data_IF_627302285212
#
_entry.id   IF_627302285212
#
_cell.length_a   1.000
_cell.length_b   1.000
_cell.length_c   1.000
_cell.angle_alpha   90.00
_cell.angle_beta   90.00
_cell.angle_gamma   90.00
#
_symmetry.space_group_name_H-M   'P 1'
#
loop_
_entity.id
_entity.type
_entity.pdbx_description
1 polymer ?
#
# COMPACT_ATOMS: atom_id res chain seq x y z
N UNK A 1 -0.46 22.13 5.65
CA UNK A 1 0.98 22.29 4.29
C UNK A 1 1.13 20.78 3.79
N UNK A 2 1.57 20.46 2.86
CA UNK A 2 2.02 19.50 2.27
C UNK A 2 2.86 19.05 2.41
N UNK A 3 3.21 17.36 2.25
CA UNK A 3 4.72 17.09 2.45
C UNK A 3 5.07 17.09 0.81
N UNK A 4 6.94 16.60 1.50
CA UNK A 4 7.20 16.89 0.22
C UNK A 4 7.65 16.27 -0.48
N UNK A 5 7.45 16.05 -2.16
CA UNK A 5 7.56 14.41 -2.78
C UNK A 5 8.72 13.57 -1.79
N UNK A 6 9.98 13.85 -1.59
CA UNK A 6 10.66 12.90 -0.74
C UNK A 6 9.90 12.69 0.43
N UNK A 7 9.56 13.23 1.08
CA UNK A 7 8.75 12.75 2.58
C UNK A 7 7.55 11.47 2.09
N UNK A 8 6.84 12.16 1.07
CA UNK A 8 5.61 11.29 0.47
C UNK A 8 6.52 10.05 0.25
N UNK A 9 7.23 10.12 -0.74
CA UNK A 9 7.72 8.84 -1.05
C UNK A 9 8.14 7.69 0.07
N UNK A 10 9.03 8.00 0.69
CA UNK A 10 9.63 7.36 1.69
C UNK A 10 8.43 6.41 2.81
N UNK A 11 7.26 7.45 2.82
CA UNK A 11 6.47 7.03 3.12
C UNK A 11 5.32 5.95 2.46
N UNK A 12 5.35 5.86 0.89
CA UNK A 12 4.45 5.24 -0.06
C UNK A 12 5.01 4.18 -0.21
N UNK A 13 6.84 3.94 -0.03
CA UNK A 13 7.84 2.85 -0.45
C UNK A 13 7.57 1.64 0.59
N UNK A 14 7.35 2.57 2.10
CA UNK A 14 7.06 1.92 3.52
C UNK A 14 5.55 0.69 2.78
N UNK A 15 4.69 1.41 2.88
CA UNK A 15 3.29 0.97 2.60
C UNK A 15 3.41 -0.19 1.15
N UNK A 16 4.22 0.39 0.33
CA UNK A 16 4.26 -0.75 -0.71
C UNK A 16 4.92 -1.94 -0.36
N UNK A 17 5.72 -1.55 0.34
CA UNK A 17 6.51 -3.04 1.33
C UNK A 17 6.27 -3.80 1.91
N UNK A 18 5.24 -2.83 2.77
CA UNK A 18 3.78 -4.12 3.85
C UNK A 18 3.38 -4.65 2.78
N UNK A 19 2.17 -3.84 1.50
CA UNK A 19 2.02 -4.57 0.70
C UNK A 19 2.03 -5.80 0.27
N UNK A 20 3.35 -5.58 -0.25
CA UNK A 20 4.43 -7.09 -0.75
C UNK A 20 4.54 -8.24 0.21
N UNK A 21 4.42 -7.65 1.29
CA UNK A 21 4.68 -8.69 2.26
C UNK A 21 3.65 -9.37 3.02
N UNK A 22 2.14 -8.50 2.68
CA UNK A 22 0.68 -9.04 2.49
C UNK A 22 0.45 -10.16 1.45
N UNK A 23 0.78 -9.53 0.61
CA UNK A 23 0.35 -10.55 -0.59
C UNK A 23 1.21 -11.71 -0.35
N UNK A 24 2.17 -11.85 -0.10
CA UNK A 24 3.22 -13.17 -0.03
C UNK A 24 2.20 -14.25 1.09
N UNK A 25 1.94 -13.32 2.03
CA UNK A 25 1.70 -14.32 3.44
C UNK A 25 0.01 -14.55 2.58
N UNK A 26 -1.18 -13.51 2.34
CA UNK A 26 -2.41 -13.81 1.31
C UNK A 26 -2.34 -15.29 0.42
N UNK A 27 -0.93 -15.35 -0.73
CA UNK A 27 -1.00 -16.50 -1.37
C UNK A 27 -0.61 -17.45 -0.50
N UNK A 28 -0.12 -17.68 0.63
CA UNK A 28 0.63 -18.22 1.41
C UNK A 28 -0.49 -19.21 2.47
N UNK A 29 -1.48 -18.30 2.93
CA UNK A 29 -2.40 -18.85 3.91
C UNK A 29 -3.40 -19.88 2.92
N UNK A 30 -3.71 -21.01 3.97
CA UNK A 30 -4.56 -21.65 3.43
C UNK A 30 -5.78 -21.71 4.03
N UNK A 31 -6.59 -20.80 4.82
CA UNK A 31 -7.88 -20.59 5.44
C UNK A 31 -7.90 -18.99 4.79
N UNK A 32 -9.21 -19.26 3.96
CA UNK A 32 -9.90 -18.03 3.50
C UNK A 32 -10.01 -16.70 4.73
N UNK A 33 -10.01 -16.71 6.42
CA UNK A 33 -10.14 -15.58 7.25
C UNK A 33 -8.57 -15.37 7.63
N UNK A 34 -7.44 -16.15 7.04
CA UNK A 34 -6.60 -15.18 7.45
C UNK A 34 -6.14 -14.63 5.84
N UNK A 35 -6.72 -15.35 4.70
CA UNK A 35 -6.56 -14.54 3.55
C UNK A 35 -7.46 -13.01 3.68
N UNK A 36 -8.50 -13.29 4.19
CA UNK A 36 -9.24 -11.98 4.40
C UNK A 36 -8.71 -10.90 5.39
N UNK A 37 -8.08 -11.47 6.43
CA UNK A 37 -7.35 -10.07 7.53
C UNK A 37 -5.85 -9.82 6.21
N UNK A 38 -5.30 -10.58 5.73
CA UNK A 38 -4.36 -9.59 4.97
C UNK A 38 -4.83 -8.78 4.00
N UNK A 39 -6.04 -9.19 3.27
CA UNK A 39 -6.02 -8.41 2.13
C UNK A 39 -6.69 -7.22 2.92
N UNK A 40 -7.14 -7.48 4.02
CA UNK A 40 -7.64 -5.89 4.56
C UNK A 40 -6.53 -5.02 5.04
N UNK A 41 -5.72 -6.26 5.70
CA UNK A 41 -4.54 -5.11 5.67
C UNK A 41 -4.03 -4.22 4.20
N UNK A 42 -3.69 -5.30 2.59
CA UNK A 42 -3.28 -4.67 2.03
C UNK A 42 -4.29 -3.08 1.67
N UNK A 43 -5.17 -3.35 1.88
CA UNK A 43 -6.76 -2.48 1.61
C UNK A 43 -6.45 -0.94 2.28
N UNK A 44 -5.56 -1.01 3.59
CA UNK A 44 -5.53 -0.04 4.50
C UNK A 44 -3.96 0.60 3.69
N UNK A 45 -3.04 -0.18 3.45
CA UNK A 45 -1.80 -0.08 3.12
C UNK A 45 -2.28 1.33 1.88
N UNK A 46 -2.96 0.94 0.69
CA UNK A 46 -3.19 1.52 -0.35
C UNK A 46 -4.09 2.86 -0.39
N UNK A 47 -4.46 2.51 1.09
CA UNK A 47 -5.76 4.12 1.54
C UNK A 47 -4.20 4.85 1.62
N UNK A 48 -3.43 4.78 2.70
CA UNK A 48 -2.53 5.47 2.80
C UNK A 48 -1.55 5.58 1.61
N UNK A 49 -1.08 5.04 1.23
CA UNK A 49 -0.46 5.10 -0.23
C UNK A 49 -1.14 6.91 -1.00
N UNK A 50 -3.14 6.25 -0.84
CA UNK A 50 -3.28 7.58 -2.01
C UNK A 50 -3.70 8.75 -0.42
N UNK A 51 -3.62 8.48 0.38
CA UNK A 51 -3.91 9.80 1.35
C UNK A 51 -2.30 10.56 0.88
N UNK A 52 -0.91 9.65 1.08
CA UNK A 52 0.35 10.22 1.13
C UNK A 52 0.25 11.08 -0.77
N UNK A 53 -0.10 10.60 -1.32
CA UNK A 53 -0.13 11.10 -2.56
C UNK A 53 -0.65 12.85 -2.67
N UNK A 54 -2.06 12.67 -2.02
CA UNK A 54 -2.68 13.67 -1.99
C UNK A 54 -2.35 14.75 -0.84
N UNK A 55 -0.99 14.23 -0.01
CA UNK A 55 -0.51 15.69 0.52
C UNK A 55 0.40 16.08 -0.16
N UNK A 56 1.35 15.69 -1.45
CA UNK A 56 2.08 15.93 -2.16
C UNK A 56 1.34 16.96 -3.08
N UNK A 57 2.63 18.33 -3.14
CA UNK A 57 1.97 18.90 -4.20
C UNK A 57 2.39 18.55 -5.84
N UNK A 58 3.39 17.51 -5.75
CA UNK A 58 4.19 16.75 -7.31
C UNK A 58 3.12 15.62 -7.31
N UNK A 59 3.44 15.05 -8.72
CA UNK A 59 2.32 14.01 -8.75
C UNK A 59 3.54 12.82 -8.50
N UNK A 60 2.61 11.51 -8.38
CA UNK A 60 4.09 10.87 -7.64
C UNK A 60 3.46 8.97 -8.74
N UNK A 61 4.26 8.82 -9.51
CA UNK A 61 3.64 7.58 -10.15
C UNK A 61 3.52 6.46 -9.90
N UNK A 62 2.60 6.02 -10.02
CA UNK A 62 1.80 4.54 -9.61
C UNK A 62 2.55 3.48 -9.65
N UNK A 63 1.94 2.76 -8.77
CA UNK A 63 3.14 1.41 -9.04
C UNK A 63 2.00 0.19 -8.84
N UNK A 64 2.46 -1.33 -9.34
CA UNK A 64 1.21 -2.14 -9.07
C UNK A 64 0.70 -2.59 -7.82
N UNK A 65 1.30 -2.01 -6.71
CA UNK A 65 0.83 -2.09 -5.68
C UNK A 65 -0.18 -1.56 -4.82
N UNK A 66 -0.10 0.06 -5.59
CA UNK A 66 -1.45 0.37 -5.33
C UNK A 66 -2.92 0.41 -5.37
N UNK A 67 -2.69 -0.44 -6.56
CA UNK A 67 -4.28 -1.08 -7.38
C UNK A 67 -4.24 -2.27 -7.24
N UNK A 68 -3.21 -3.08 -6.55
CA UNK A 68 -3.11 -4.72 -6.70
C UNK A 68 -4.90 -5.31 -5.88
N UNK A 69 -4.91 -6.26 -6.80
CA UNK A 69 -6.01 -6.68 -6.52
C UNK A 69 -5.92 -8.45 -6.54
N UNK A 70 -6.57 -9.41 -5.76
CA UNK A 70 -6.41 -10.87 -6.04
C UNK A 70 -7.37 -11.45 -7.51
#
# INVERSE_FOLDING_TARGET
MGKTREEAMRGIEGQRRAIREHIEKYNSYPHQYDKDFALKTIRRCQGEIRTLKSQCNVSIDSSWEDDWNP
#
